data_IF_663446923499
#
_entry.id   IF_663446923499
#
_cell.length_a   1.000
_cell.length_b   1.000
_cell.length_c   1.000
_cell.angle_alpha   90.00
_cell.angle_beta   90.00
_cell.angle_gamma   90.00
#
_symmetry.space_group_name_H-M   'P 1'
#
loop_
_entity.id
_entity.type
_entity.pdbx_description
1 polymer ?
#
# COMPACT_ATOMS: atom_id res chain seq x y z
N UNK A 1 -0.86 7.31 -8.64
CA UNK A 1 -1.02 7.47 -7.43
C UNK A 1 -2.36 7.40 -6.20
N UNK A 2 -2.32 6.49 -4.61
CA UNK A 2 -3.78 6.17 -4.38
C UNK A 2 -3.87 7.38 -3.60
N UNK A 3 -5.44 7.72 -3.76
CA UNK A 3 -6.40 8.87 -3.21
C UNK A 3 -5.84 9.00 -1.53
N UNK A 4 -5.31 7.80 -0.94
CA UNK A 4 -5.12 7.82 0.51
C UNK A 4 -3.30 8.66 0.95
N UNK A 5 -2.97 9.05 -0.19
CA UNK A 5 -1.95 9.95 -0.18
C UNK A 5 -2.10 11.25 0.65
N UNK A 6 -1.25 11.94 1.50
CA UNK A 6 -1.54 13.49 1.39
C UNK A 6 -2.03 13.68 0.62
N UNK A 7 -3.24 14.64 0.86
CA UNK A 7 -3.59 15.92 -0.80
C UNK A 7 -2.03 17.44 -0.38
N UNK A 8 -1.58 17.40 0.10
CA UNK A 8 -0.13 18.43 0.11
C UNK A 8 1.06 17.50 -0.58
N UNK A 9 1.28 15.96 -0.23
CA UNK A 9 2.39 15.40 -1.05
C UNK A 9 1.75 15.71 -2.94
N UNK A 10 0.57 15.26 -3.29
CA UNK A 10 0.22 15.18 -4.19
C UNK A 10 0.65 16.64 -4.98
N UNK A 11 0.40 17.91 -4.07
CA UNK A 11 0.36 19.02 -4.62
C UNK A 11 1.33 19.61 -4.97
N UNK A 12 2.73 18.98 -3.92
CA UNK A 12 4.31 19.30 -4.03
C UNK A 12 4.77 18.48 -5.17
N UNK A 13 4.41 17.21 -5.47
CA UNK A 13 4.70 16.64 -6.70
C UNK A 13 4.52 17.20 -7.83
N UNK A 14 3.08 17.88 -8.36
CA UNK A 14 2.95 18.65 -9.32
C UNK A 14 3.53 19.77 -9.34
N UNK A 15 4.06 20.74 -8.39
CA UNK A 15 4.68 22.04 -8.36
C UNK A 15 6.18 21.91 -8.35
N UNK A 16 6.57 20.59 -8.55
CA UNK A 16 7.81 20.09 -8.83
C UNK A 16 7.96 19.06 -10.80
N UNK A 17 6.79 19.45 -11.06
CA UNK A 17 6.44 19.35 -12.47
C UNK A 17 6.01 18.16 -12.70
N UNK A 18 5.80 17.15 -11.75
CA UNK A 18 5.31 16.05 -12.41
C UNK A 18 3.81 15.56 -12.52
N UNK A 19 3.24 14.84 -13.45
CA UNK A 19 2.17 14.63 -13.95
C UNK A 19 1.64 13.06 -12.37
N UNK A 20 0.82 13.62 -11.98
CA UNK A 20 0.21 12.82 -10.96
C UNK A 20 -1.47 12.42 -11.20
N UNK A 21 -1.62 11.02 -11.52
CA UNK A 21 -2.65 10.84 -11.84
C UNK A 21 -3.14 9.81 -10.62
N UNK A 22 -4.30 10.43 -10.12
CA UNK A 22 -4.70 9.71 -8.52
C UNK A 22 -6.21 9.26 -8.60
N UNK A 23 -5.93 7.92 -8.23
CA UNK A 23 -6.51 6.68 -8.74
C UNK A 23 -7.40 6.13 -7.33
N UNK A 24 -7.93 5.33 -7.16
CA UNK A 24 -9.06 5.05 -5.73
C UNK A 24 -7.96 4.35 -4.20
N UNK A 25 -8.77 4.70 -3.24
CA UNK A 25 -8.25 4.41 -2.35
C UNK A 25 -7.99 2.77 -2.25
N UNK A 26 -7.14 2.23 -1.73
CA UNK A 26 -6.55 0.51 -2.09
C UNK A 26 -7.22 0.23 -3.29
N UNK A 27 -6.81 1.05 -4.41
CA UNK A 27 -6.88 0.82 -5.35
C UNK A 27 -6.20 -0.47 -6.17
N UNK A 28 -6.44 -1.65 -7.00
CA UNK A 28 -5.96 -2.99 -6.97
C UNK A 28 -4.42 -2.52 -8.40
N UNK A 29 -4.97 -1.39 -8.96
CA UNK A 29 -4.17 -0.46 -10.04
C UNK A 29 -2.58 -1.04 -9.12
N UNK A 30 -2.36 -0.33 -8.26
CA UNK A 30 -1.13 -0.64 -7.41
C UNK A 30 -0.57 -2.15 -6.74
N UNK A 31 -1.27 -2.92 -7.32
CA UNK A 31 -0.81 -4.21 -6.74
C UNK A 31 -0.94 -5.10 -5.48
N UNK A 32 -0.85 -5.53 -4.76
CA UNK A 32 -0.35 -6.44 -3.62
C UNK A 32 0.46 -7.38 -3.26
N UNK A 33 0.22 -7.03 -1.86
CA UNK A 33 1.58 -7.69 -0.83
C UNK A 33 1.17 -8.85 -0.11
N UNK A 34 2.06 -9.88 0.08
CA UNK A 34 2.16 -10.43 1.07
C UNK A 34 3.31 -10.96 1.99
N UNK A 35 3.32 -11.23 3.44
CA UNK A 35 4.59 -11.23 3.60
C UNK A 35 4.90 -12.20 4.90
N UNK A 36 5.93 -12.58 5.22
CA UNK A 36 6.10 -13.18 6.76
C UNK A 36 7.12 -12.96 6.99
N UNK A 37 7.30 -12.28 8.31
CA UNK A 37 8.49 -11.46 9.08
C UNK A 37 8.80 -12.78 10.28
N UNK A 38 9.97 -13.29 10.15
CA UNK A 38 10.47 -13.89 11.37
C UNK A 38 11.12 -13.19 12.34
N UNK A 39 11.38 -13.04 13.73
CA UNK A 39 11.86 -12.02 14.67
C UNK A 39 12.27 -13.28 15.80
N UNK A 40 13.55 -13.43 16.33
CA UNK A 40 13.50 -14.60 17.46
C UNK A 40 12.61 -15.66 17.16
N UNK A 41 12.67 -16.18 16.59
CA UNK A 41 11.81 -17.53 16.17
C UNK A 41 10.13 -17.23 16.04
N UNK A 42 10.05 -16.27 16.22
CA UNK A 42 8.42 -15.91 15.84
C UNK A 42 7.86 -15.33 14.84
N UNK A 43 6.63 -15.79 14.14
CA UNK A 43 6.62 -15.25 13.00
C UNK A 43 5.33 -14.20 12.58
N UNK A 44 5.80 -13.39 12.23
CA UNK A 44 3.98 -12.22 11.71
C UNK A 44 3.96 -11.93 10.25
N UNK A 45 2.52 -13.02 10.06
CA UNK A 45 2.50 -13.07 8.32
C UNK A 45 1.45 -11.48 8.79
N UNK A 46 1.68 -10.92 7.47
CA UNK A 46 0.76 -10.10 6.73
C UNK A 46 -0.30 -9.77 5.72
N UNK A 47 -1.34 -9.29 4.87
CA UNK A 47 -1.71 -9.75 4.07
C UNK A 47 -2.26 -8.42 3.75
N UNK A 48 -1.90 -7.86 1.92
CA UNK A 48 -2.33 -6.60 1.96
C UNK A 48 -4.22 -6.37 1.84
N UNK A 49 -4.21 -5.23 2.32
CA UNK A 49 -5.91 -4.71 2.60
C UNK A 49 -6.65 -4.02 1.25
N UNK A 50 -6.23 -4.37 0.30
CA UNK A 50 -6.19 -4.05 -1.07
C UNK A 50 -7.14 -4.92 -1.84
N UNK A 51 -6.75 -6.41 -1.34
CA UNK A 51 -6.85 -7.45 -2.16
C UNK A 51 -7.74 -8.29 -0.46
N UNK A 52 -8.69 -8.82 -1.17
CA UNK A 52 -9.50 -10.10 -0.12
C UNK A 52 -7.98 -11.47 -0.01
N UNK A 53 -7.62 -11.70 1.23
CA UNK A 53 -6.71 -12.64 1.74
C UNK A 53 -6.05 -12.12 2.97
N UNK A 54 -5.87 -12.95 3.77
CA UNK A 54 -5.45 -13.34 4.98
C UNK A 54 -4.18 -13.89 5.44
N UNK A 55 -3.35 -13.57 6.34
CA UNK A 55 -2.17 -14.09 6.90
C UNK A 55 -3.32 -14.73 8.19
N UNK A 56 -2.76 -16.57 8.23
CA UNK A 56 -2.98 -17.38 9.11
C UNK A 56 -1.89 -18.06 9.71
N UNK A 57 -1.77 -18.63 10.91
CA UNK A 57 -0.99 -19.10 11.69
C UNK A 57 -1.72 -20.25 12.60
N UNK A 58 -0.49 -20.55 13.38
CA UNK A 58 -0.79 -21.66 14.22
C UNK A 58 0.33 -22.06 15.23
#
# INVERSE_FOLDING_TARGET
MESRIPAITVKTLRVLGNEVDVKGDYDLYFGGAQSIMVIDGVMYGGGDSRRDGVAVGY
#
